data_IF_040770871119
#
_entry.id   IF_040770871119
#
_cell.length_a   1.000
_cell.length_b   1.000
_cell.length_c   1.000
_cell.angle_alpha   90.00
_cell.angle_beta   90.00
_cell.angle_gamma   90.00
#
_symmetry.space_group_name_H-M   'P 1'
#
loop_
_entity.id
_entity.type
_entity.pdbx_description
1 polymer ?
#
# COMPACT_ATOMS: atom_id res chain seq x y z
N UNK A 1 16.54 -24.26 -36.98
CA UNK A 1 16.97 -23.11 -35.82
C UNK A 1 17.33 -21.67 -36.95
N UNK A 2 18.13 -21.78 -37.75
CA UNK A 2 18.69 -20.60 -38.83
C UNK A 2 17.12 -19.54 -39.51
N UNK A 3 16.11 -20.79 -39.97
CA UNK A 3 15.07 -20.52 -40.64
C UNK A 3 13.99 -19.75 -39.68
N UNK A 4 13.87 -19.83 -37.80
CA UNK A 4 13.03 -19.63 -37.27
C UNK A 4 13.71 -18.44 -36.83
N UNK A 5 15.42 -18.21 -36.44
CA UNK A 5 15.46 -16.97 -36.08
C UNK A 5 15.82 -15.63 -36.89
N UNK A 6 15.81 -16.16 -38.38
CA UNK A 6 15.30 -14.92 -39.83
C UNK A 6 14.02 -15.01 -39.69
N UNK A 7 13.04 -15.52 -39.29
CA UNK A 7 11.60 -15.26 -39.14
C UNK A 7 11.24 -14.34 -38.05
N UNK A 8 12.07 -14.72 -37.22
CA UNK A 8 11.79 -13.99 -35.63
C UNK A 8 12.85 -12.39 -35.73
N UNK A 9 13.65 -12.17 -37.22
CA UNK A 9 14.42 -10.80 -37.00
C UNK A 9 13.27 -10.25 -37.38
N UNK A 10 12.42 -10.61 -38.50
CA UNK A 10 11.77 -9.83 -39.35
C UNK A 10 9.98 -9.62 -38.81
N UNK A 11 9.27 -10.25 -37.70
CA UNK A 11 8.48 -10.63 -37.51
C UNK A 11 7.92 -11.09 -36.18
N UNK A 12 6.71 -10.38 -35.57
CA UNK A 12 6.46 -10.22 -34.27
C UNK A 12 6.12 -11.51 -33.79
N UNK A 13 6.63 -11.85 -32.53
CA UNK A 13 6.12 -13.18 -32.05
C UNK A 13 4.63 -12.77 -31.49
N UNK A 14 3.53 -13.65 -31.47
CA UNK A 14 2.49 -13.58 -30.75
C UNK A 14 2.87 -13.79 -29.09
N UNK A 15 2.60 -12.72 -28.42
CA UNK A 15 2.54 -12.98 -26.56
C UNK A 15 1.42 -13.73 -26.40
N UNK A 16 1.58 -14.85 -25.43
CA UNK A 16 0.60 -15.62 -24.87
C UNK A 16 -0.30 -14.76 -24.40
N UNK A 17 -1.58 -15.34 -23.94
CA UNK A 17 -2.66 -15.12 -23.52
C UNK A 17 -2.40 -14.90 -22.28
N UNK A 18 -1.90 -12.83 -22.02
CA UNK A 18 -2.10 -12.49 -20.81
C UNK A 18 -3.18 -12.06 -20.26
N UNK A 19 -4.65 -12.20 -20.78
CA UNK A 19 -5.67 -12.03 -19.78
C UNK A 19 -5.56 -11.95 -18.81
N UNK A 20 -6.16 -11.56 -17.86
CA UNK A 20 -6.60 -12.21 -16.03
C UNK A 20 -7.18 -13.05 -16.07
N UNK A 21 -6.28 -14.15 -14.90
CA UNK A 21 -6.40 -15.36 -14.59
C UNK A 21 -7.70 -15.99 -14.35
N UNK A 22 -8.27 -16.86 -14.95
CA UNK A 22 -9.65 -17.45 -14.48
C UNK A 22 -9.77 -17.52 -13.29
N UNK A 23 -10.95 -17.48 -12.01
CA UNK A 23 -10.97 -17.45 -10.83
C UNK A 23 -10.42 -16.18 -9.71
N UNK A 24 -9.48 -15.26 -10.83
CA UNK A 24 -9.63 -13.92 -10.09
C UNK A 24 -10.97 -12.84 -10.24
N UNK A 25 -11.80 -13.29 -10.02
CA UNK A 25 -13.13 -12.12 -10.15
C UNK A 25 -13.15 -11.59 -9.06
N UNK A 26 -12.68 -12.02 -8.02
CA UNK A 26 -12.46 -11.40 -6.77
C UNK A 26 -11.69 -10.25 -6.30
N UNK A 27 -11.02 -9.89 -7.41
CA UNK A 27 -9.28 -9.21 -7.50
C UNK A 27 -10.14 -7.85 -8.53
N UNK A 28 -10.73 -8.16 -9.48
CA UNK A 28 -11.50 -7.69 -10.64
C UNK A 28 -12.73 -6.76 -9.96
N UNK A 29 -13.22 -7.15 -8.70
CA UNK A 29 -14.35 -6.55 -8.47
C UNK A 29 -13.73 -5.76 -7.41
N UNK A 30 -12.61 -5.27 -6.42
CA UNK A 30 -12.16 -4.69 -5.29
C UNK A 30 -11.42 -3.69 -6.73
N UNK A 31 -10.85 -3.94 -7.31
CA UNK A 31 -10.48 -3.03 -8.67
C UNK A 31 -11.75 -1.66 -9.00
N UNK A 32 -12.72 -2.60 -9.79
CA UNK A 32 -13.94 -1.88 -9.69
C UNK A 32 -14.47 -0.98 -8.86
N UNK A 33 -14.65 -1.62 -7.35
CA UNK A 33 -15.22 -0.54 -6.15
C UNK A 33 -13.93 0.73 -5.89
N UNK A 34 -12.63 0.36 -6.06
CA UNK A 34 -11.37 1.50 -6.05
C UNK A 34 -11.87 2.10 -7.09
N UNK A 35 -12.00 1.90 -8.19
CA UNK A 35 -11.64 3.15 -8.82
C UNK A 35 -13.40 3.89 -9.16
N UNK A 36 -14.33 3.19 -8.54
CA UNK A 36 -15.61 4.14 -8.55
C UNK A 36 -15.15 5.25 -7.43
N UNK A 37 -14.72 4.64 -6.46
CA UNK A 37 -13.95 5.98 -5.44
C UNK A 37 -13.04 6.74 -6.21
N UNK A 38 -12.14 6.37 -7.02
CA UNK A 38 -11.25 7.64 -7.27
C UNK A 38 -12.10 8.08 -8.67
N UNK A 39 -13.11 7.68 -9.33
CA UNK A 39 -13.92 8.60 -10.19
C UNK A 39 -15.05 9.69 -9.96
N UNK A 40 -15.06 9.83 -8.10
CA UNK A 40 -16.13 10.35 -7.62
C UNK A 40 -17.70 9.68 -7.77
N UNK A 41 -17.25 8.38 -8.18
CA UNK A 41 -19.06 7.69 -8.48
C UNK A 41 -19.59 7.05 -7.05
N UNK A 42 -18.64 6.67 -6.14
CA UNK A 42 -18.79 6.33 -4.65
C UNK A 42 -17.82 7.43 -3.95
N UNK A 43 -18.19 7.44 -2.56
CA UNK A 43 -17.53 8.21 -1.50
C UNK A 43 -16.18 7.59 -1.35
N UNK A 44 -14.80 8.51 -1.53
CA UNK A 44 -13.84 7.83 -0.88
C UNK A 44 -13.68 7.85 0.33
N UNK A 45 -13.10 6.49 0.81
CA UNK A 45 -12.99 5.86 2.26
C UNK A 45 -11.84 4.83 1.90
N UNK A 46 -10.80 4.76 2.60
CA UNK A 46 -9.33 4.52 2.65
C UNK A 46 -9.86 2.94 3.63
N UNK A 47 -10.69 3.25 4.85
CA UNK A 47 -10.96 2.03 5.25
C UNK A 47 -11.78 0.84 4.26
N UNK A 48 -12.53 1.78 3.41
CA UNK A 48 -13.29 0.27 2.88
C UNK A 48 -12.25 -0.05 1.62
N UNK A 49 -11.83 0.83 0.86
CA UNK A 49 -10.80 0.44 -0.17
C UNK A 49 -9.81 -0.28 0.67
N UNK A 50 -8.93 -0.26 2.15
CA UNK A 50 -8.33 -1.30 2.40
C UNK A 50 -9.10 -2.76 2.54
N UNK A 51 -10.27 -2.87 2.55
CA UNK A 51 -10.74 -3.74 3.33
C UNK A 51 -11.02 -4.29 2.03
N UNK A 52 -12.08 -4.12 0.83
CA UNK A 52 -12.16 -4.58 -0.46
C UNK A 52 -10.51 -5.69 -0.84
N UNK A 53 -9.67 -4.72 -0.60
CA UNK A 53 -8.24 -5.10 -1.37
C UNK A 53 -7.75 -6.25 -0.87
N UNK A 54 -7.95 -6.18 0.79
CA UNK A 54 -7.73 -7.10 1.50
C UNK A 54 -9.04 -9.02 1.73
N UNK A 55 -9.76 -7.97 1.43
CA UNK A 55 -10.78 -9.69 1.02
C UNK A 55 -10.95 -9.74 -0.31
N UNK A 56 -10.28 -9.14 -1.39
CA UNK A 56 -9.82 -9.85 -2.40
C UNK A 56 -8.87 -11.09 -2.36
N UNK A 57 -8.00 -11.18 -1.42
CA UNK A 57 -7.19 -12.06 -0.86
C UNK A 57 -7.71 -13.13 -0.25
N UNK A 58 -8.87 -12.66 0.29
CA UNK A 58 -9.32 -13.84 0.71
C UNK A 58 -10.57 -14.83 0.33
N UNK A 59 -10.73 -14.11 -1.18
CA UNK A 59 -11.62 -14.97 -2.17
C UNK A 59 -13.11 -14.14 -1.68
N UNK A 60 -12.88 -13.27 -0.99
CA UNK A 60 -14.57 -12.26 -0.54
C UNK A 60 -14.97 -13.02 0.55
N UNK A 61 -14.53 -13.67 1.70
CA UNK A 61 -14.41 -14.67 2.92
C UNK A 61 -14.74 -13.63 4.04
N UNK A 62 -14.31 -12.16 4.10
CA UNK A 62 -14.09 -11.61 4.93
C UNK A 62 -15.59 -11.11 5.15
N UNK A 63 -15.87 -10.51 6.31
CA UNK A 63 -16.62 -9.74 6.65
C UNK A 63 -16.63 -8.24 7.01
N UNK A 64 -17.72 -6.88 6.02
CA UNK A 64 -16.92 -6.10 6.31
C UNK A 64 -17.86 -5.33 7.88
N UNK A 65 -18.56 -6.12 8.51
CA UNK A 65 -19.28 -5.54 9.79
C UNK A 65 -18.15 -5.89 10.90
N UNK A 66 -17.62 -6.73 10.42
CA UNK A 66 -15.90 -7.47 11.79
C UNK A 66 -14.86 -6.70 11.72
N UNK A 67 -14.51 -6.13 10.68
CA UNK A 67 -13.24 -5.38 10.17
C UNK A 67 -14.02 -4.11 10.66
N UNK A 68 -15.11 -3.19 10.22
CA UNK A 68 -15.14 -2.10 11.07
C UNK A 68 -15.43 -2.31 12.25
N UNK A 69 -16.18 -2.89 13.07
CA UNK A 69 -16.24 -3.03 13.91
C UNK A 69 -14.80 -3.00 15.38
N UNK A 70 -14.07 -3.68 14.75
CA UNK A 70 -12.74 -3.44 15.16
C UNK A 70 -12.12 -2.38 15.16
N UNK A 71 -12.14 -1.92 14.18
CA UNK A 71 -11.49 -0.24 14.17
C UNK A 71 -12.81 0.99 14.70
N UNK A 72 -13.89 0.85 14.59
CA UNK A 72 -15.00 1.56 15.79
C UNK A 72 -14.40 1.33 17.34
N UNK A 73 -14.20 -0.29 17.64
CA UNK A 73 -13.80 -0.16 19.38
C UNK A 73 -12.65 0.13 19.54
N UNK A 74 -11.44 0.63 18.06
CA UNK A 74 -10.19 0.91 19.00
C UNK A 74 -10.81 3.06 18.64
N UNK A 75 -11.21 3.19 18.04
CA UNK A 75 -11.93 4.88 17.98
C UNK A 75 -12.35 4.76 19.09
N UNK A 76 -13.29 3.98 20.03
CA UNK A 76 -14.18 4.15 20.86
C UNK A 76 -13.17 4.46 21.84
N UNK A 77 -12.16 3.86 22.10
CA UNK A 77 -11.07 3.97 23.01
C UNK A 77 -10.40 5.14 23.10
N UNK A 78 -9.70 5.72 21.53
CA UNK A 78 -9.25 6.78 21.90
C UNK A 78 -10.09 8.01 22.19
N UNK A 79 -11.60 8.05 21.86
CA UNK A 79 -12.70 9.70 22.29
C UNK A 79 -13.13 9.06 23.81
N UNK A 80 -12.47 7.92 24.15
CA UNK A 80 -12.95 7.85 25.65
C UNK A 80 -11.56 8.20 26.68
N UNK A 81 -10.62 8.10 25.96
CA UNK A 81 -9.28 8.25 26.82
C UNK A 81 -9.30 9.34 26.45
N UNK A 82 -9.49 10.69 25.05
CA UNK A 82 -9.38 12.25 25.21
C UNK A 82 -10.46 12.77 25.91
N UNK A 83 -11.58 11.86 26.20
CA UNK A 83 -12.50 12.53 27.21
C UNK A 83 -11.58 12.84 28.42
N UNK A 84 -11.49 11.18 29.34
CA UNK A 84 -10.52 11.03 30.10
C UNK A 84 -9.62 11.93 30.90
N UNK A 85 -8.99 12.48 29.99
CA UNK A 85 -7.62 13.34 29.69
C UNK A 85 -8.35 14.88 29.32
N UNK A 86 -9.54 15.59 29.20
CA UNK A 86 -10.20 16.63 28.99
C UNK A 86 -9.05 16.72 27.84
N UNK A 87 -9.10 16.46 27.13
CA UNK A 87 -8.85 16.87 25.59
C UNK A 87 -9.93 17.29 24.91
N UNK A 88 -9.46 18.31 24.01
CA UNK A 88 -10.43 18.64 23.27
C UNK A 88 -10.66 18.15 21.61
N UNK A 89 -11.87 17.15 21.84
CA UNK A 89 -12.41 16.26 20.64
C UNK A 89 -12.32 16.90 19.39
N UNK A 90 -12.42 18.47 19.02
CA UNK A 90 -12.15 18.78 18.03
C UNK A 90 -10.64 19.44 17.53
N UNK A 91 -9.84 18.93 18.55
CA UNK A 91 -7.93 19.19 18.41
C UNK A 91 -7.16 18.11 17.93
N UNK A 92 -7.12 18.43 16.33
CA UNK A 92 -6.62 17.45 14.88
C UNK A 92 -5.22 17.33 15.52
N UNK A 93 -4.50 17.55 15.77
CA UNK A 93 -3.11 17.19 16.74
C UNK A 93 -3.51 16.39 17.89
N UNK A 94 -4.16 16.32 19.04
CA UNK A 94 -4.46 15.64 20.03
C UNK A 94 -5.22 14.41 19.56
N UNK A 95 -5.87 14.35 18.75
CA UNK A 95 -6.87 13.00 17.67
C UNK A 95 -5.26 12.36 17.68
N UNK A 96 -4.49 13.35 16.45
CA UNK A 96 -3.71 11.81 15.93
C UNK A 96 -2.41 11.45 17.03
N UNK A 97 -1.95 12.73 18.09
CA UNK A 97 -1.01 11.86 19.15
C UNK A 97 -1.76 10.48 19.62
N UNK A 98 -3.34 10.89 20.24
CA UNK A 98 -4.12 9.89 20.64
C UNK A 98 -4.29 8.35 19.96
N UNK A 99 -4.06 8.47 18.74
CA UNK A 99 -3.81 6.89 17.72
C UNK A 99 -2.69 6.72 17.63
N UNK A 100 -1.69 7.72 17.87
CA UNK A 100 -0.61 7.72 18.26
C UNK A 100 0.04 6.45 19.15
N UNK A 101 -0.54 7.31 20.47
CA UNK A 101 -0.68 6.31 21.77
C UNK A 101 -1.10 5.10 22.04
N UNK A 102 -2.55 4.87 21.33
CA UNK A 102 -3.16 3.85 20.94
C UNK A 102 -2.56 2.19 20.30
N UNK A 103 -1.76 2.72 19.27
CA UNK A 103 -0.58 1.70 18.71
C UNK A 103 0.61 1.80 19.41
N UNK A 104 1.13 2.61 20.30
CA UNK A 104 1.89 2.10 20.74
C UNK A 104 2.38 2.25 22.28
N UNK A 105 1.42 2.69 22.91
CA UNK A 105 1.52 2.27 24.47
C UNK A 105 0.05 1.37 25.13
N UNK A 106 0.04 0.77 26.36
CA UNK A 106 -0.64 -0.06 27.23
C UNK A 106 -2.12 1.52 27.29
N UNK A 107 -3.07 1.27 27.00
CA UNK A 107 -3.87 2.57 27.57
C UNK A 107 -5.34 1.49 28.42
N UNK A 108 -5.27 2.61 29.16
CA UNK A 108 -6.54 2.08 30.58
C UNK A 108 -7.46 2.31 30.57
N UNK A 109 -8.76 2.66 30.59
CA UNK A 109 -9.78 4.07 30.47
C UNK A 109 -10.66 2.99 30.99
N UNK A 110 -11.78 3.83 31.31
CA UNK A 110 -12.88 3.75 32.15
C UNK A 110 -13.90 3.80 31.27
N UNK A 111 -14.74 2.99 31.56
CA UNK A 111 -15.99 3.11 30.64
C UNK A 111 -17.24 4.04 31.39
N UNK A 112 -17.58 4.97 30.66
CA UNK A 112 -18.57 6.13 31.35
C UNK A 112 -19.71 5.22 32.30
N UNK A 113 -19.95 5.33 33.12
CA UNK A 113 -21.16 4.70 33.96
C UNK A 113 -21.15 3.45 34.59
N UNK A 114 -19.86 2.45 34.45
CA UNK A 114 -19.15 1.35 34.66
C UNK A 114 -17.55 1.24 35.46
N UNK A 115 -18.49 0.77 36.43
CA UNK A 115 -16.72 -0.10 37.05
C UNK A 115 -15.94 -0.76 36.04
N UNK A 116 -16.09 -0.90 34.93
CA UNK A 116 -15.20 -1.56 34.11
C UNK A 116 -14.07 -0.28 33.71
N UNK A 117 -13.11 -1.16 33.49
CA UNK A 117 -11.59 -0.57 33.10
C UNK A 117 -11.61 -1.63 31.81
N UNK A 118 -11.26 -1.07 30.29
CA UNK A 118 -11.13 -1.63 29.31
C UNK A 118 -9.42 -1.35 29.41
N UNK A 119 -8.74 -2.59 28.84
CA UNK A 119 -7.28 -2.61 29.06
C UNK A 119 -7.65 -2.78 27.18
N UNK A 120 -6.53 -1.91 26.70
CA UNK A 120 -5.90 -2.01 25.27
C UNK A 120 -4.57 -2.02 25.32
N UNK A 121 -3.73 -3.13 24.78
CA UNK A 121 -2.24 -3.73 24.31
C UNK A 121 -2.02 -2.87 22.89
N UNK A 122 -0.44 -2.19 23.22
CA UNK A 122 0.13 -1.61 21.87
C UNK A 122 -0.06 -3.01 20.43
N UNK A 123 0.10 -1.84 19.41
CA UNK A 123 0.30 -3.37 18.32
C UNK A 123 2.34 -3.03 18.36
N UNK A 124 2.14 -4.40 17.80
CA UNK A 124 3.96 -4.90 17.80
C UNK A 124 4.47 -4.72 16.61
N UNK A 125 5.58 -4.41 16.31
CA UNK A 125 5.84 -4.58 15.12
C UNK A 125 6.94 -6.29 14.83
N UNK A 126 6.42 -6.74 13.74
CA UNK A 126 7.05 -8.01 13.85
C UNK A 126 8.54 -8.02 12.91
N UNK A 127 9.02 -8.29 13.71
CA UNK A 127 10.68 -8.47 12.85
C UNK A 127 10.71 -10.29 12.43
N UNK A 128 9.94 -10.81 12.90
CA UNK A 128 10.19 -11.97 12.29
C UNK A 128 9.78 -12.26 10.65
N UNK A 129 8.96 -11.69 10.57
CA UNK A 129 8.52 -11.93 8.82
C UNK A 129 8.03 -10.01 8.63
N UNK A 130 9.23 -9.09 8.93
CA UNK A 130 8.81 -7.52 8.63
C UNK A 130 8.31 -7.71 6.73
N UNK A 131 9.26 -8.36 5.64
CA UNK A 131 9.10 -8.44 4.45
C UNK A 131 7.77 -9.25 3.75
N UNK A 132 6.88 -9.94 4.82
CA UNK A 132 6.17 -10.63 4.51
C UNK A 132 6.30 -12.10 3.48
N UNK A 133 7.31 -12.12 3.48
CA UNK A 133 7.95 -13.62 2.72
C UNK A 133 7.58 -15.05 2.86
N UNK A 134 7.17 -14.80 4.38
CA UNK A 134 6.36 -16.49 4.80
C UNK A 134 5.16 -15.91 4.72
N UNK A 135 4.59 -14.65 5.39
CA UNK A 135 3.25 -14.75 5.43
C UNK A 135 2.84 -13.48 4.38
N UNK A 136 1.88 -13.15 3.49
CA UNK A 136 1.31 -12.03 2.85
C UNK A 136 0.58 -11.52 3.50
N UNK A 137 -0.36 -11.50 4.38
CA UNK A 137 -0.83 -11.22 5.31
C UNK A 137 -0.60 -10.34 6.20
N UNK A 138 1.08 -10.37 6.62
CA UNK A 138 1.76 -9.51 7.08
C UNK A 138 1.94 -8.01 6.72
N UNK A 139 1.31 -7.63 5.55
CA UNK A 139 1.01 -6.48 5.05
C UNK A 139 -0.16 -5.71 5.60
N UNK A 140 -1.28 -6.73 5.96
CA UNK A 140 -2.80 -6.24 6.11
C UNK A 140 -3.15 -5.88 7.24
N UNK A 141 -3.89 -4.76 7.19
CA UNK A 141 -4.79 -4.01 8.51
C UNK A 141 -5.49 -5.34 9.31
N UNK A 142 -5.64 -6.10 8.59
CA UNK A 142 -6.81 -7.23 9.12
C UNK A 142 -6.32 -8.45 9.89
N UNK A 143 -5.16 -8.61 9.46
CA UNK A 143 -4.20 -8.86 10.44
C UNK A 143 -3.53 -8.66 11.86
N UNK A 144 -3.17 -6.97 11.14
CA UNK A 144 -3.02 -6.25 12.17
C UNK A 144 -3.93 -6.14 13.67
N UNK A 145 -5.18 -6.08 13.27
CA UNK A 145 -6.22 -5.97 13.86
C UNK A 145 -6.53 -6.98 14.62
N UNK A 146 -6.27 -8.55 13.82
CA UNK A 146 -6.22 -10.22 14.71
C UNK A 146 -5.21 -10.17 15.92
N UNK A 147 -4.34 -10.35 15.04
CA UNK A 147 -2.94 -10.17 16.25
C UNK A 147 -2.44 -9.44 16.97
N UNK A 148 -2.11 -8.23 16.49
CA UNK A 148 -2.17 -6.81 17.24
C UNK A 148 -0.02 -6.81 16.46
N UNK A 149 0.16 -7.16 15.98
CA UNK A 149 1.09 -7.31 14.62
C UNK A 149 1.08 -7.21 13.35
N UNK A 150 2.28 -6.31 13.38
CA UNK A 150 2.03 -5.51 11.81
C UNK A 150 2.83 -5.36 11.33
N UNK A 151 3.61 -4.36 10.54
CA UNK A 151 4.91 -3.63 9.71
C UNK A 151 4.95 -2.89 9.23
N UNK A 152 5.69 -2.04 8.66
CA UNK A 152 5.77 -0.58 8.44
C UNK A 152 4.74 -0.28 6.88
N UNK A 153 4.22 -1.04 6.63
CA UNK A 153 2.87 -0.84 5.75
C UNK A 153 1.42 -0.98 6.25
N UNK A 154 0.99 -2.22 7.07
CA UNK A 154 0.04 -2.37 8.08
C UNK A 154 -0.42 -1.26 8.96
N UNK A 155 0.80 -1.27 9.86
CA UNK A 155 0.43 0.02 11.10
C UNK A 155 -0.09 1.48 10.63
N UNK A 156 0.95 2.24 9.45
CA UNK A 156 0.50 3.28 8.88
C UNK A 156 -0.86 3.35 8.23
N UNK A 157 -1.34 2.28 7.70
CA UNK A 157 -2.34 2.29 6.95
C UNK A 157 -3.56 2.61 8.17
N UNK A 158 -3.88 1.48 9.31
CA UNK A 158 -4.33 1.67 10.35
C UNK A 158 -4.82 3.05 10.81
N UNK A 159 -3.11 3.86 10.99
CA UNK A 159 -3.57 4.49 11.85
C UNK A 159 -4.15 5.78 10.96
N UNK A 160 -3.58 5.79 9.42
CA UNK A 160 -4.62 6.68 8.28
C UNK A 160 -5.89 6.56 8.90
N UNK A 161 -6.24 5.19 8.66
CA UNK A 161 -8.18 4.70 9.07
C UNK A 161 -8.71 5.19 10.01
N UNK A 162 -7.82 5.45 11.13
CA UNK A 162 -8.39 5.74 12.52
C UNK A 162 -8.45 7.62 12.33
N UNK A 163 -7.64 8.11 11.73
CA UNK A 163 -7.79 9.40 11.46
C UNK A 163 -8.32 9.93 10.23
N UNK A 164 -8.86 8.98 9.55
CA UNK A 164 -10.39 9.39 8.24
C UNK A 164 -11.37 8.97 9.92
N UNK A 165 -11.89 7.88 10.37
CA UNK A 165 -12.50 7.80 11.32
C UNK A 165 -13.08 9.26 12.22
N UNK A 166 -11.83 9.73 13.04
CA UNK A 166 -11.74 10.48 13.89
C UNK A 166 -11.77 12.71 12.81
N UNK A 167 -12.34 11.85 11.71
CA UNK A 167 -11.99 13.36 11.06
C UNK A 167 -10.76 13.76 11.80
N UNK A 168 -9.77 14.13 11.29
CA UNK A 168 -8.14 14.51 11.41
C UNK A 168 -7.02 14.23 10.56
N UNK A 169 -6.67 15.03 9.80
CA UNK A 169 -5.68 15.67 8.54
C UNK A 169 -4.87 14.84 8.99
N UNK A 170 -4.15 13.65 8.21
CA UNK A 170 -2.69 13.16 8.08
C UNK A 170 -2.22 12.66 7.01
N UNK A 171 -1.16 12.07 6.49
CA UNK A 171 -0.59 11.95 4.71
C UNK A 171 0.05 10.75 5.16
N UNK A 172 -0.16 9.72 4.34
CA UNK A 172 1.19 8.73 4.25
C UNK A 172 1.90 9.02 3.27
N UNK A 173 2.84 8.51 3.81
CA UNK A 173 4.59 9.16 3.31
C UNK A 173 5.30 8.08 2.93
N UNK A 174 6.28 8.04 2.00
CA UNK A 174 7.49 6.64 1.68
C UNK A 174 9.09 7.53 2.13
N UNK A 175 9.39 6.30 2.08
CA UNK A 175 11.01 6.62 1.93
C UNK A 175 11.47 4.73 1.31
N UNK A 176 12.73 4.83 0.89
CA UNK A 176 13.34 3.77 0.03
C UNK A 176 12.93 2.41 1.51
N UNK A 177 12.03 1.24 0.90
CA UNK A 177 11.59 0.17 1.55
C UNK A 177 10.51 0.56 3.00
N UNK A 178 10.41 1.90 3.07
CA UNK A 178 9.48 1.86 4.46
C UNK A 178 8.36 3.36 3.89
N UNK A 179 7.70 2.77 5.17
CA UNK A 179 6.50 3.99 4.81
C UNK A 179 6.04 3.96 6.58
N UNK A 180 5.36 5.71 6.57
CA UNK A 180 5.40 6.26 7.90
C UNK A 180 4.08 7.33 7.81
N UNK A 181 3.60 8.12 8.49
CA UNK A 181 2.69 9.21 8.53
C UNK A 181 3.57 10.94 8.96
N UNK A 182 2.62 11.44 7.82
CA UNK A 182 3.39 12.88 8.19
C UNK A 182 2.20 13.55 8.35
N UNK A 183 2.42 14.81 9.35
CA UNK A 183 1.06 15.51 9.93
C UNK A 183 2.06 17.28 9.79
N UNK A 184 0.74 17.86 9.92
CA UNK A 184 1.18 19.42 10.30
C UNK A 184 1.07 19.52 11.77
N UNK A 185 1.54 20.53 12.46
CA UNK A 185 1.67 21.20 13.87
C UNK A 185 1.05 22.55 13.11
N UNK A 186 -0.18 22.94 14.36
CA UNK A 186 -0.84 24.45 14.73
C UNK A 186 -0.05 25.38 13.99
N UNK A 187 1.16 25.28 13.65
CA UNK A 187 1.98 25.98 13.38
C UNK A 187 2.55 26.47 11.78
N UNK A 188 2.28 24.71 11.19
CA UNK A 188 2.30 24.98 9.55
C UNK A 188 3.46 23.83 10.03
N UNK A 189 4.47 23.47 10.40
CA UNK A 189 5.56 22.44 10.32
C UNK A 189 5.26 20.93 10.29
N UNK A 190 6.07 20.53 9.30
CA UNK A 190 5.93 19.13 9.56
C UNK A 190 6.62 18.24 10.13
N UNK A 191 6.09 17.31 10.50
CA UNK A 191 6.65 15.72 11.62
C UNK A 191 5.87 14.61 11.39
N UNK A 192 6.83 13.96 11.33
CA UNK A 192 6.43 12.41 11.07
C UNK A 192 6.26 11.64 12.22
N UNK A 193 5.37 10.66 12.34
CA UNK A 193 5.17 9.88 12.99
C UNK A 193 5.86 7.96 12.58
N UNK A 194 6.96 7.62 13.15
CA UNK A 194 7.78 6.33 12.94
C UNK A 194 6.82 5.19 13.86
N UNK A 195 5.88 4.68 13.30
CA UNK A 195 5.29 3.99 14.43
C UNK A 195 5.92 1.80 14.41
N UNK A 196 7.16 2.11 13.32
CA UNK A 196 7.78 0.34 13.91
C UNK A 196 8.86 0.68 15.06
N UNK A 197 9.47 2.59 15.64
CA UNK A 197 9.83 2.85 16.86
C UNK A 197 9.18 3.40 17.55
N UNK A 198 7.93 3.64 17.74
CA UNK A 198 6.97 4.54 18.58
C UNK A 198 7.59 6.03 18.88
N UNK A 199 8.23 7.00 17.95
CA UNK A 199 8.85 8.13 17.83
C UNK A 199 8.46 8.76 16.58
N UNK A 200 8.12 10.35 17.17
CA UNK A 200 7.83 11.26 16.37
C UNK A 200 9.18 12.31 16.08
N UNK A 201 9.36 11.69 14.85
CA UNK A 201 11.04 12.07 14.11
C UNK A 201 10.41 13.20 12.93
N UNK A 202 11.77 14.00 12.80
CA UNK A 202 11.36 14.62 11.36
C UNK A 202 11.89 14.00 9.83
N UNK A 203 11.56 14.91 8.95
CA UNK A 203 12.63 14.51 7.76
C UNK A 203 13.92 13.91 7.50
N UNK A 204 14.62 14.51 8.18
CA UNK A 204 16.27 14.47 8.47
C UNK A 204 16.28 12.70 8.97
N UNK A 205 15.67 12.69 9.65
CA UNK A 205 15.69 11.02 10.24
C UNK A 205 15.83 10.17 8.94
N UNK A 206 14.55 10.33 7.80
CA UNK A 206 14.41 9.19 6.99
C UNK A 206 15.65 9.71 5.94
N UNK A 207 15.97 10.84 5.95
CA UNK A 207 16.80 11.06 4.80
C UNK A 207 18.30 10.69 5.14
N UNK A 208 18.87 10.58 6.92
CA UNK A 208 19.60 10.29 6.88
C UNK A 208 20.29 8.46 6.92
N UNK A 209 18.54 7.76 7.35
CA UNK A 209 18.83 6.44 7.73
C UNK A 209 18.74 5.62 6.00
N UNK A 210 17.45 6.16 5.25
CA UNK A 210 17.56 5.78 4.07
C UNK A 210 18.46 6.33 2.92
N UNK A 211 19.48 6.86 3.28
CA UNK A 211 20.78 7.76 2.35
C UNK A 211 19.49 8.13 0.60
N UNK A 212 19.31 9.00 1.48
CA UNK A 212 17.92 9.64 0.64
C UNK A 212 18.70 10.80 -0.61
N UNK A 213 19.04 10.47 -1.68
CA UNK A 213 19.34 11.96 -2.22
C UNK A 213 18.04 12.73 -2.49
N UNK A 214 18.60 14.12 -2.88
CA UNK A 214 18.02 14.81 -2.48
C UNK A 214 17.04 15.57 -4.36
N UNK A 215 17.85 14.99 -5.52
CA UNK A 215 16.76 14.49 -6.52
C UNK A 215 15.76 13.68 -6.03
N UNK A 216 15.56 12.61 -5.89
CA UNK A 216 14.44 11.64 -5.53
C UNK A 216 13.39 12.78 -4.26
N UNK A 217 13.98 13.46 -3.17
CA UNK A 217 12.78 14.59 -2.53
C UNK A 217 12.31 15.38 -3.42
N UNK A 218 13.26 16.26 -4.37
CA UNK A 218 12.82 17.33 -5.22
C UNK A 218 11.78 16.89 -6.61
N UNK A 219 12.06 15.28 -6.78
CA UNK A 219 10.82 14.68 -7.52
C UNK A 219 10.03 13.82 -6.93
N UNK A 220 9.59 14.65 -5.51
CA UNK A 220 8.91 13.85 -5.14
C UNK A 220 8.19 12.56 -4.71
N UNK A 221 9.28 11.28 -5.04
CA UNK A 221 9.13 10.57 -5.15
C UNK A 221 9.36 9.95 -3.60
N UNK A 222 9.85 10.17 -2.90
CA UNK A 222 10.00 9.96 -1.45
C UNK A 222 9.80 11.50 -0.95
N UNK A 223 9.20 11.17 1.00
CA UNK A 223 9.13 12.16 1.99
C UNK A 223 8.11 13.39 1.54
N UNK A 224 7.35 12.84 0.27
CA UNK A 224 6.40 13.72 0.24
C UNK A 224 4.76 13.61 0.34
N UNK A 225 3.77 13.87 0.98
CA UNK A 225 2.25 13.61 1.57
C UNK A 225 1.73 13.22 0.38
N UNK A 226 0.87 12.15 0.54
CA UNK A 226 0.36 11.39 -0.36
C UNK A 226 -0.93 12.46 0.07
N UNK A 227 -1.91 12.86 -0.96
CA UNK A 227 -3.08 13.06 -0.88
C UNK A 227 -4.41 11.29 -0.39
N UNK A 228 -5.48 11.71 0.16
CA UNK A 228 -6.27 10.35 0.24
C UNK A 228 -6.80 9.80 -1.21
N UNK A 229 -6.93 10.48 -1.90
CA UNK A 229 -6.81 10.15 -3.48
C UNK A 229 -5.64 9.08 -4.09
N UNK A 230 -4.27 9.99 -3.62
CA UNK A 230 -3.28 8.76 -4.34
C UNK A 230 -2.91 7.80 -3.26
N UNK A 231 -3.74 7.86 -1.78
CA UNK A 231 -3.45 6.89 -0.85
C UNK A 231 -4.61 5.30 -1.49
N UNK A 232 -5.48 5.92 -1.96
CA UNK A 232 -6.87 5.09 -2.34
C UNK A 232 -6.03 4.33 -3.52
N UNK A 233 -5.63 5.00 -4.75
CA UNK A 233 -4.89 4.64 -5.88
C UNK A 233 -3.95 3.82 -5.34
N UNK A 234 -2.79 4.35 -4.46
CA UNK A 234 -1.96 3.13 -4.01
C UNK A 234 -2.79 1.53 -3.82
N UNK A 235 -3.82 1.71 -3.08
CA UNK A 235 -4.52 0.04 -2.72
C UNK A 235 -4.49 -0.59 -3.84
N UNK A 236 -4.49 -0.08 -5.29
CA UNK A 236 -4.37 -1.04 -6.37
C UNK A 236 -3.42 -1.61 -6.41
N UNK A 237 -1.58 -1.13 -5.89
CA UNK A 237 -0.68 -1.33 -5.75
C UNK A 237 -0.62 -3.16 -4.86
N UNK A 238 -1.35 -2.49 -4.17
CA UNK A 238 -1.26 -3.61 -2.48
C UNK A 238 -2.31 -4.98 -3.36
N UNK A 239 -3.10 -4.57 -4.25
CA UNK A 239 -4.15 -5.22 -4.73
C UNK A 239 -3.28 -6.70 -5.75
N UNK A 240 -2.39 -5.76 -6.35
CA UNK A 240 -1.51 -6.07 -7.40
C UNK A 240 -0.93 -7.24 -6.84
N UNK A 241 0.09 -6.61 -5.43
CA UNK A 241 0.84 -7.62 -4.99
C UNK A 241 0.69 -8.74 -4.26
N UNK A 242 -1.22 -9.23 -4.05
CA UNK A 242 -1.61 -9.78 -3.46
C UNK A 242 -2.48 -10.87 -5.02
N UNK A 243 -2.76 -10.24 -6.00
CA UNK A 243 -3.19 -11.02 -6.62
C UNK A 243 -1.80 -11.81 -7.61
N UNK A 244 -0.51 -11.45 -7.71
CA UNK A 244 0.82 -11.27 -8.23
C UNK A 244 1.13 -12.94 -7.39
N UNK A 245 0.90 -12.98 -5.85
CA UNK A 245 1.48 -14.12 -5.05
C UNK A 245 0.35 -15.31 -5.01
N UNK A 246 -0.55 -15.16 -5.92
CA UNK A 246 -1.64 -16.18 -6.54
C UNK A 246 -1.53 -16.22 -7.75
N UNK A 247 -1.66 -15.72 -8.90
CA UNK A 247 -1.52 -15.89 -10.18
C UNK A 247 -0.42 -15.53 -11.21
N UNK A 248 0.64 -14.81 -10.45
CA UNK A 248 1.59 -13.88 -11.17
C UNK A 248 1.53 -12.93 -11.89
N UNK A 249 2.07 -12.86 -13.04
CA UNK A 249 2.07 -11.42 -13.99
C UNK A 249 0.85 -11.50 -14.93
N UNK A 250 -0.10 -10.95 -15.41
CA UNK A 250 -0.60 -10.77 -16.01
C UNK A 250 -1.56 -9.26 -16.50
N UNK A 251 -2.37 -8.85 -17.38
CA UNK A 251 -2.61 -7.68 -17.80
C UNK A 251 -3.27 -6.99 -16.50
N UNK A 252 -3.96 -7.70 -15.86
CA UNK A 252 -4.48 -6.99 -14.65
C UNK A 252 -3.45 -6.18 -13.97
N UNK A 253 -2.22 -6.75 -13.54
CA UNK A 253 -1.14 -6.04 -13.10
C UNK A 253 -0.72 -4.73 -14.25
N UNK A 254 -0.83 -4.86 -15.59
CA UNK A 254 -0.73 -3.43 -16.21
C UNK A 254 -1.45 -2.29 -16.42
N UNK A 255 -3.00 -3.08 -15.99
CA UNK A 255 -3.90 -2.12 -15.92
C UNK A 255 -3.90 -0.99 -14.21
N UNK A 256 -3.71 -2.22 -13.37
CA UNK A 256 -3.45 -1.28 -12.04
C UNK A 256 -2.12 -0.37 -11.77
N UNK A 257 -1.47 -1.11 -12.50
CA UNK A 257 0.10 0.31 -12.52
C UNK A 257 -0.60 1.24 -13.57
N UNK A 258 -1.46 0.94 -14.69
CA UNK A 258 -1.68 2.73 -15.34
C UNK A 258 -2.52 3.04 -14.56
N UNK A 259 -3.08 2.53 -13.98
CA UNK A 259 -4.71 3.42 -13.33
C UNK A 259 -3.88 4.15 -11.59
N UNK A 260 -2.70 3.34 -11.32
CA UNK A 260 -1.90 4.08 -9.94
C UNK A 260 -1.29 5.49 -10.79
N UNK A 261 -0.89 5.22 -11.87
CA UNK A 261 0.10 5.82 -12.45
C UNK A 261 -0.74 7.17 -13.01
N UNK A 262 -2.03 7.05 -13.08
CA UNK A 262 -2.95 8.65 -13.55
C UNK A 262 -3.46 9.16 -12.36
N UNK A 263 -2.70 8.67 -11.56
CA UNK A 263 -3.54 9.59 -10.09
C UNK A 263 -2.56 9.74 -9.05
N UNK A 264 -1.52 9.15 -9.15
CA UNK A 264 -0.35 9.51 -8.69
C UNK A 264 1.13 8.78 -9.70
N UNK A 265 1.45 10.03 -10.51
CA UNK A 265 2.58 10.05 -11.65
C UNK A 265 4.20 9.98 -11.00
N UNK A 266 4.40 9.58 -9.72
CA UNK A 266 5.40 9.06 -8.54
C UNK A 266 5.61 8.17 -8.34
N UNK A 267 4.14 7.58 -8.59
CA UNK A 267 4.42 6.30 -7.68
C UNK A 267 5.20 4.97 -7.82
N UNK A 268 6.58 4.95 -7.63
CA UNK A 268 7.64 3.84 -7.80
C UNK A 268 7.02 2.39 -7.14
N UNK A 269 5.92 1.67 -6.66
CA UNK A 269 5.42 0.37 -6.66
C UNK A 269 4.93 0.23 -7.92
N UNK A 270 3.87 1.13 -8.38
CA UNK A 270 3.60 1.04 -10.14
C UNK A 270 4.46 0.79 -10.91
N UNK A 271 5.55 2.01 -11.07
CA UNK A 271 6.66 1.62 -12.56
C UNK A 271 6.88 0.41 -12.04
N UNK A 272 7.65 0.04 -10.57
CA UNK A 272 8.05 -1.63 -10.75
C UNK A 272 7.33 -2.82 -10.98
N UNK A 273 5.87 -2.50 -10.72
CA UNK A 273 4.98 -3.44 -11.46
C UNK A 273 5.00 -3.61 -12.61
N UNK A 274 4.81 -2.56 -13.52
CA UNK A 274 4.71 -1.99 -14.79
C UNK A 274 5.70 -2.71 -15.64
N UNK A 275 7.18 -2.62 -14.68
CA UNK A 275 8.72 -3.11 -15.52
C UNK A 275 8.47 -5.01 -15.30
N UNK A 276 8.33 -5.37 -13.80
CA UNK A 276 8.22 -6.27 -13.97
C UNK A 276 7.12 -7.34 -15.16
N UNK A 277 6.11 -6.93 -15.64
CA UNK A 277 5.15 -7.42 -16.27
C UNK A 277 6.16 -7.44 -17.94
N UNK A 278 6.61 -6.00 -18.33
CA UNK A 278 7.62 -5.83 -19.72
C UNK A 278 8.71 -7.17 -19.15
N UNK A 279 8.82 -7.17 -18.29
CA UNK A 279 10.29 -7.85 -17.95
C UNK A 279 9.43 -9.76 -18.70
N UNK A 280 8.57 -10.29 -17.59
CA UNK A 280 7.75 -11.52 -17.92
C UNK A 280 7.75 -11.27 -19.92
N UNK A 281 7.00 -10.07 -20.48
CA UNK A 281 6.62 -10.30 -21.33
C UNK A 281 8.34 -10.49 -22.16
N UNK A 282 9.18 -9.92 -21.91
CA UNK A 282 10.32 -9.87 -22.87
C UNK A 282 11.26 -11.10 -22.46
N UNK A 283 11.13 -11.64 -21.32
CA UNK A 283 11.95 -12.86 -21.62
C UNK A 283 11.11 -13.88 -22.43
N UNK A 284 10.02 -13.85 -22.40
CA UNK A 284 8.95 -15.24 -23.63
C UNK A 284 9.17 -14.83 -24.98
N UNK A 285 9.08 -13.79 -24.94
CA UNK A 285 9.66 -13.47 -26.74
C UNK A 285 11.61 -13.80 -26.88
N UNK A 286 12.78 -13.03 -25.76
CA UNK A 286 13.22 -13.80 -25.58
C UNK A 286 13.83 -15.02 -26.17
N UNK A 287 13.21 -15.92 -25.19
CA UNK A 287 13.29 -17.22 -25.24
C UNK A 287 12.73 -17.98 -26.19
N UNK A 288 11.71 -17.36 -27.09
CA UNK A 288 11.04 -17.91 -28.80
C UNK A 288 12.16 -17.47 -29.31
N UNK A 289 13.36 -16.47 -29.60
CA UNK A 289 14.48 -16.26 -30.30
C UNK A 289 15.24 -17.06 -29.97
N UNK A 290 15.38 -17.73 -29.27
CA UNK A 290 16.63 -18.58 -29.07
C UNK A 290 17.68 -17.97 -27.96
N UNK A 291 17.38 -17.04 -27.18
CA UNK A 291 18.09 -16.76 -26.35
C UNK A 291 19.55 -15.73 -27.02
N UNK A 292 19.25 -14.94 -27.99
CA UNK A 292 20.70 -14.21 -28.61
C UNK A 292 21.41 -13.28 -27.08
N UNK A 293 22.56 -13.58 -27.85
CA UNK A 293 23.10 -12.57 -27.16
C UNK A 293 22.68 -11.13 -26.70
N UNK A 294 23.37 -10.25 -25.50
CA UNK A 294 22.68 -9.13 -25.39
C UNK A 294 22.55 -8.62 -26.63
N UNK A 295 23.91 -8.58 -27.33
CA UNK A 295 24.30 -7.16 -28.44
C UNK A 295 23.73 -7.77 -29.53
N UNK A 296 23.16 -8.47 -29.43
CA UNK A 296 22.11 -9.15 -31.20
C UNK A 296 21.04 -9.02 -30.95
N UNK A 297 20.45 -8.42 -29.41
CA UNK A 297 19.05 -7.83 -29.29
C UNK A 297 18.45 -6.80 -30.25
N UNK A 298 19.28 -5.47 -30.40
CA UNK A 298 18.98 -4.66 -31.36
C UNK A 298 18.51 -5.68 -32.83
N UNK A 299 18.57 -6.88 -33.31
CA UNK A 299 18.55 -7.46 -34.54
C UNK A 299 16.92 -8.37 -34.22
N UNK A 300 16.34 -8.32 -32.96
CA UNK A 300 14.95 -8.70 -32.84
C UNK A 300 14.47 -7.22 -32.11
N UNK A 301 13.82 -7.10 -33.30
CA UNK A 301 12.82 -5.70 -33.11
C UNK A 301 11.68 -5.93 -31.64
N UNK A 302 10.98 -6.95 -31.54
CA UNK A 302 10.02 -6.56 -30.64
C UNK A 302 10.78 -7.37 -29.56
N UNK A 303 12.00 -7.89 -29.14
CA UNK A 303 12.77 -8.23 -28.06
C UNK A 303 13.17 -6.74 -27.68
N UNK A 304 13.78 -6.04 -28.36
CA UNK A 304 14.55 -5.07 -28.14
C UNK A 304 13.41 -4.13 -27.52
N UNK A 305 12.10 -3.56 -27.96
CA UNK A 305 11.20 -3.15 -27.42
C UNK A 305 11.10 -3.33 -26.22
N UNK A 306 10.56 -4.34 -25.58
CA UNK A 306 10.10 -4.87 -24.69
C UNK A 306 11.41 -4.65 -23.45
N UNK A 307 12.52 -5.33 -23.69
CA UNK A 307 14.02 -4.77 -23.06
C UNK A 307 13.82 -3.68 -22.70
N UNK A 308 13.93 -2.40 -23.80
CA UNK A 308 13.72 -0.86 -23.28
C UNK A 308 12.80 -0.54 -22.28
N UNK A 309 11.60 -1.12 -21.72
CA UNK A 309 10.82 -0.81 -21.00
C UNK A 309 10.80 -1.41 -19.55
N UNK A 310 12.01 -2.22 -19.65
CA UNK A 310 12.49 -2.48 -18.25
C UNK A 310 13.38 -1.80 -17.29
#
# INVERSE_FOLDING_TARGET
QYAIQKYMKSNSIPLPDFSPTPGSECFQSAREEILEMLEGKKEMSLKRAVFVTENAFFGNKMKYEEFDAAIQNLKHICLLKMQEEKLDKNDGLAKLMMIFRILSEVIEVKEPGSEKTIIHHPMKYDFEDYRADINTSNYMVSKLLAKNTGQCHSMPLLFLILAEELETETFWCFSPSHSFIKFQDKQNRWYNIELTQGAVVTDDFYMNSGFIKSKAIQTGIYLNPRTMKQTIAHMLNDLSAYYISRYGYDHFIEENSNLVLRYSPSDLTAYQHYANICTVQAQYVIDACGRPPKEQLPEYPQAHRLFKKM
#
